data_IF_680061814182
#
_entry.id   IF_680061814182
#
_cell.length_a   1.000
_cell.length_b   1.000
_cell.length_c   1.000
_cell.angle_alpha   90.00
_cell.angle_beta   90.00
_cell.angle_gamma   90.00
#
_symmetry.space_group_name_H-M   'P 1'
#
loop_
_entity.id
_entity.type
_entity.pdbx_description
1 polymer ?
#
# COMPACT_ATOMS: atom_id res chain seq x y z
N UNK A 1 54.17 59.06 -30.83
CA UNK A 1 53.57 58.35 -32.23
C UNK A 1 52.64 57.01 -31.26
N UNK A 2 50.78 57.32 -31.45
CA UNK A 2 49.76 56.47 -30.44
C UNK A 2 49.64 55.44 -31.19
N UNK A 3 50.06 54.45 -31.32
CA UNK A 3 49.59 53.24 -31.03
C UNK A 3 47.72 52.72 -31.19
N UNK A 4 46.93 53.22 -32.19
CA UNK A 4 45.57 52.63 -32.07
C UNK A 4 45.83 51.70 -32.16
N UNK A 5 45.64 50.49 -31.35
CA UNK A 5 44.88 49.12 -31.41
C UNK A 5 43.64 49.33 -32.40
N UNK A 6 43.40 48.14 -33.12
CA UNK A 6 42.22 48.47 -34.24
C UNK A 6 41.45 47.24 -33.75
N UNK A 7 40.35 47.89 -33.33
CA UNK A 7 39.47 46.82 -32.54
C UNK A 7 38.87 45.79 -34.01
N UNK A 8 39.01 45.99 -35.30
CA UNK A 8 39.45 44.81 -35.93
C UNK A 8 40.01 43.41 -36.12
N UNK A 9 41.42 43.71 -35.20
CA UNK A 9 42.38 42.62 -34.94
C UNK A 9 41.90 42.24 -33.39
N UNK A 10 41.09 42.62 -32.77
CA UNK A 10 40.38 41.65 -31.91
C UNK A 10 39.46 40.38 -32.28
N UNK A 11 38.94 40.74 -33.68
CA UNK A 11 38.34 40.05 -34.45
C UNK A 11 38.95 39.01 -35.57
N UNK A 12 40.09 38.90 -35.41
CA UNK A 12 40.13 37.17 -35.79
C UNK A 12 39.19 36.32 -35.53
N UNK A 13 38.14 36.21 -36.73
CA UNK A 13 36.87 35.28 -36.65
C UNK A 13 36.31 34.10 -36.21
N UNK A 14 37.85 33.58 -36.15
CA UNK A 14 37.74 32.44 -35.86
C UNK A 14 37.96 31.70 -34.33
N UNK A 15 38.17 32.34 -33.41
CA UNK A 15 38.36 32.37 -31.86
C UNK A 15 37.21 32.76 -31.47
N UNK A 16 36.38 33.67 -31.35
CA UNK A 16 35.19 34.29 -30.91
C UNK A 16 34.02 33.01 -31.37
N UNK A 17 33.43 32.75 -32.54
CA UNK A 17 33.16 31.82 -33.11
C UNK A 17 33.20 30.66 -32.07
N UNK A 18 34.36 29.96 -32.45
CA UNK A 18 34.57 28.71 -31.58
C UNK A 18 34.52 28.62 -30.08
N UNK A 19 35.03 30.34 -29.32
CA UNK A 19 34.25 30.20 -28.01
C UNK A 19 32.85 29.76 -27.59
N UNK A 20 32.13 30.79 -28.09
CA UNK A 20 30.59 30.96 -28.20
C UNK A 20 30.11 29.48 -28.71
N UNK A 21 30.62 28.55 -29.51
CA UNK A 21 30.33 26.90 -29.62
C UNK A 21 31.02 26.12 -28.53
N UNK A 22 31.69 26.68 -27.80
CA UNK A 22 32.49 26.07 -26.61
C UNK A 22 31.00 25.96 -25.11
N UNK A 23 31.34 27.39 -25.44
CA UNK A 23 29.95 27.54 -24.12
C UNK A 23 28.62 27.19 -24.29
N UNK A 24 28.23 27.06 -25.54
CA UNK A 24 27.04 26.22 -26.07
C UNK A 24 26.82 24.86 -25.58
N UNK A 25 27.80 24.25 -26.03
CA UNK A 25 28.17 22.53 -25.66
C UNK A 25 28.29 22.50 -23.93
N UNK A 26 28.95 23.90 -23.32
CA UNK A 26 29.24 23.03 -22.34
C UNK A 26 27.96 23.28 -21.36
N UNK A 27 27.02 24.53 -21.34
CA UNK A 27 25.59 24.63 -21.17
C UNK A 27 24.56 23.46 -21.67
N UNK A 28 24.94 22.89 -22.57
CA UNK A 28 24.03 21.82 -23.51
C UNK A 28 24.49 20.51 -22.52
N UNK A 29 25.68 20.22 -22.15
CA UNK A 29 26.54 19.28 -21.66
C UNK A 29 25.29 19.52 -19.92
N UNK A 30 25.45 20.72 -19.28
CA UNK A 30 25.00 21.29 -17.49
C UNK A 30 23.68 20.60 -18.18
N UNK A 31 22.93 20.96 -19.47
CA UNK A 31 21.79 20.81 -19.15
C UNK A 31 21.12 19.35 -19.23
N UNK A 32 21.97 18.41 -20.06
CA UNK A 32 21.64 17.06 -20.12
C UNK A 32 21.82 16.16 -18.87
N UNK A 33 22.84 16.54 -18.33
CA UNK A 33 23.29 16.05 -16.92
C UNK A 33 22.34 16.61 -15.77
N UNK A 34 21.41 17.47 -15.75
CA UNK A 34 20.51 18.00 -14.78
C UNK A 34 19.29 17.15 -15.17
N UNK A 35 18.88 17.53 -16.33
CA UNK A 35 17.73 16.33 -16.64
C UNK A 35 18.03 14.74 -16.61
N UNK A 36 19.37 14.40 -17.00
CA UNK A 36 19.57 12.56 -16.32
C UNK A 36 19.28 12.15 -14.91
N UNK A 37 20.06 13.34 -14.40
CA UNK A 37 19.68 13.41 -12.66
C UNK A 37 17.98 13.50 -11.96
N UNK A 38 17.65 14.90 -12.54
CA UNK A 38 16.02 14.41 -12.43
C UNK A 38 15.34 13.59 -13.14
N UNK A 39 15.48 12.42 -14.16
CA UNK A 39 15.21 11.43 -14.50
C UNK A 39 15.24 10.69 -13.67
N UNK A 40 17.02 10.68 -12.92
CA UNK A 40 17.10 8.92 -12.25
C UNK A 40 16.45 9.25 -10.79
N UNK A 41 16.21 10.34 -10.30
CA UNK A 41 15.64 10.96 -9.26
C UNK A 41 14.14 11.04 -8.97
N UNK A 42 13.26 10.97 -10.10
CA UNK A 42 12.23 10.57 -10.24
C UNK A 42 11.94 9.59 -10.24
N UNK A 43 12.77 8.72 -11.37
CA UNK A 43 12.75 7.17 -11.03
C UNK A 43 12.97 6.47 -9.91
N UNK A 44 13.98 6.91 -9.05
CA UNK A 44 14.06 6.48 -7.92
C UNK A 44 13.04 7.20 -6.77
N UNK A 45 12.28 7.84 -7.44
CA UNK A 45 11.46 8.74 -6.23
C UNK A 45 10.08 7.62 -6.06
N UNK A 46 10.57 6.23 -4.50
CA UNK A 46 10.08 5.74 -4.64
C UNK A 46 8.47 6.12 -3.39
N UNK A 47 8.56 7.14 -2.55
CA UNK A 47 7.04 7.73 -2.16
C UNK A 47 6.81 9.38 -2.37
N UNK A 48 5.71 9.10 -1.99
CA UNK A 48 5.08 10.82 -2.09
C UNK A 48 4.21 10.68 -1.13
N UNK A 49 4.33 11.92 -0.91
CA UNK A 49 3.27 12.85 0.71
C UNK A 49 1.98 13.37 -0.66
N UNK A 50 0.92 12.53 0.35
CA UNK A 50 -0.27 13.23 -0.67
C UNK A 50 -0.82 14.38 -0.01
N UNK A 51 -0.75 14.20 1.58
CA UNK A 51 -1.11 15.20 2.40
C UNK A 51 -0.44 15.27 3.65
N UNK A 52 -0.76 16.37 4.85
CA UNK A 52 -0.52 16.33 6.05
C UNK A 52 -1.46 16.99 7.19
N UNK A 53 -1.57 16.20 8.48
CA UNK A 53 -2.57 16.60 9.22
C UNK A 53 -1.77 16.91 10.23
N UNK A 54 -1.72 17.95 11.03
CA UNK A 54 -0.58 17.61 12.30
C UNK A 54 0.53 17.61 12.04
N UNK A 55 1.00 16.97 13.24
CA UNK A 55 2.35 16.35 12.37
C UNK A 55 2.54 14.96 11.88
N UNK A 56 1.52 14.93 11.58
CA UNK A 56 0.92 12.86 10.42
C UNK A 56 1.07 13.44 8.95
N UNK A 57 1.40 12.06 8.39
CA UNK A 57 1.40 12.58 6.92
C UNK A 57 0.35 10.94 6.16
N UNK A 58 -0.23 11.06 5.11
CA UNK A 58 -0.85 10.20 4.31
C UNK A 58 0.31 10.13 3.39
N UNK A 59 1.28 9.38 2.84
CA UNK A 59 1.96 8.86 1.80
C UNK A 59 1.98 7.96 0.87
N UNK A 60 2.57 7.55 -0.15
CA UNK A 60 1.88 6.29 -1.19
C UNK A 60 3.84 6.33 -1.85
N UNK A 61 3.40 4.76 -1.98
CA UNK A 61 5.24 4.29 -1.86
C UNK A 61 4.78 2.99 -3.03
N UNK A 62 5.83 3.02 -4.11
CA UNK A 62 6.05 1.63 -4.66
C UNK A 62 7.09 0.48 -3.52
N UNK A 63 6.44 -0.61 -3.24
CA UNK A 63 7.23 -1.33 -2.14
C UNK A 63 6.57 -2.90 -2.20
N UNK A 64 7.32 -3.84 -1.48
CA UNK A 64 6.37 -4.56 -1.20
C UNK A 64 6.38 -4.91 0.69
N UNK A 65 5.04 -4.74 0.60
CA UNK A 65 4.35 -4.37 1.86
C UNK A 65 4.60 -5.31 3.49
N UNK A 66 5.33 -6.67 2.55
CA UNK A 66 5.93 -7.74 4.00
C UNK A 66 7.56 -6.88 4.21
N UNK A 67 8.01 -5.88 3.29
CA UNK A 67 9.48 -5.57 3.85
C UNK A 67 9.25 -4.83 5.14
N UNK A 68 8.29 -4.58 5.61
CA UNK A 68 8.16 -3.68 6.83
C UNK A 68 7.99 -4.62 7.93
N UNK A 69 7.99 -5.63 7.78
CA UNK A 69 7.64 -7.10 8.70
C UNK A 69 9.28 -7.08 9.58
N UNK A 70 9.27 -6.67 10.72
CA UNK A 70 10.46 -6.82 11.55
C UNK A 70 11.39 -5.56 11.87
N UNK A 71 11.51 -4.69 11.12
CA UNK A 71 12.04 -3.82 10.89
C UNK A 71 12.12 -2.62 12.35
N UNK A 72 10.79 -2.51 12.85
CA UNK A 72 10.46 -1.67 13.71
C UNK A 72 9.13 -1.60 14.17
N UNK A 73 8.73 -0.81 15.50
CA UNK A 73 7.34 -1.28 15.68
C UNK A 73 6.16 -0.61 14.68
N UNK A 74 5.35 -1.55 14.14
CA UNK A 74 4.88 -0.93 12.77
C UNK A 74 3.42 -1.72 13.35
N UNK A 75 2.19 -0.75 12.47
CA UNK A 75 1.38 -1.67 12.28
C UNK A 75 0.76 -2.10 10.69
N UNK A 76 0.38 -3.36 10.19
CA UNK A 76 0.14 -3.33 9.26
C UNK A 76 -1.46 -3.50 8.88
N UNK A 77 -2.08 -3.37 7.74
CA UNK A 77 -3.30 -3.89 7.59
C UNK A 77 -3.32 -4.92 6.72
N UNK A 78 -4.00 -5.77 6.70
CA UNK A 78 -3.99 -7.06 5.68
C UNK A 78 -5.26 -7.12 5.75
N UNK A 79 -6.22 -6.97 4.35
CA UNK A 79 -7.45 -7.19 4.23
C UNK A 79 -7.87 -8.95 3.80
N UNK A 80 -8.36 -9.54 4.53
CA UNK A 80 -8.56 -10.71 4.14
C UNK A 80 -10.15 -11.29 4.27
N UNK A 81 -10.41 -12.33 3.43
CA UNK A 81 -11.72 -12.50 3.72
C UNK A 81 -12.72 -12.83 4.97
N UNK A 82 -14.06 -12.21 5.30
CA UNK A 82 -14.64 -12.14 6.43
C UNK A 82 -15.28 -13.30 7.05
N UNK A 83 -14.35 -14.85 7.04
CA UNK A 83 -14.58 -15.76 7.77
C UNK A 83 -12.79 -15.81 8.25
N UNK A 84 -11.86 -15.03 8.37
CA UNK A 84 -10.39 -15.35 8.89
C UNK A 84 -10.04 -16.24 8.63
N UNK A 85 -9.95 -17.43 7.62
CA UNK A 85 -8.81 -18.40 7.13
C UNK A 85 -7.58 -17.83 7.36
N UNK A 86 -7.44 -18.95 7.93
CA UNK A 86 -5.23 -18.94 8.04
C UNK A 86 -5.03 -19.98 7.24
N UNK A 87 -5.60 -20.84 7.00
CA UNK A 87 -5.49 -22.08 6.20
C UNK A 87 -4.76 -21.80 4.64
N UNK A 88 -3.92 -22.11 4.05
CA UNK A 88 -3.35 -21.52 2.93
C UNK A 88 -3.36 -23.02 1.77
N UNK A 89 -4.91 -23.24 1.03
CA UNK A 89 -4.35 -24.35 0.09
C UNK A 89 -5.43 -23.71 -1.24
N UNK A 90 -5.28 -22.81 -1.38
CA UNK A 90 -6.07 -22.36 -3.00
C UNK A 90 -7.66 -22.35 -3.16
N UNK A 91 -8.21 -22.93 -2.08
CA UNK A 91 -9.50 -22.88 -2.01
C UNK A 91 -10.17 -21.68 -0.94
N UNK A 92 -10.02 -21.26 0.15
CA UNK A 92 -10.09 -20.31 0.55
C UNK A 92 -9.27 -18.88 0.83
N UNK A 93 -7.91 -19.12 0.45
CA UNK A 93 -6.88 -18.34 0.41
C UNK A 93 -5.96 -18.89 -0.97
N UNK A 94 -6.48 -18.09 -1.67
CA UNK A 94 -4.93 -18.04 -2.79
C UNK A 94 -3.08 -17.38 -2.70
N UNK A 95 -2.61 -18.28 -2.54
CA UNK A 95 -1.36 -18.37 -2.19
C UNK A 95 -1.12 -16.53 -2.79
N UNK A 96 -1.61 -16.24 -4.66
CA UNK A 96 -1.22 -15.08 -4.91
C UNK A 96 -1.26 -13.57 -4.46
N UNK A 97 -2.95 -14.34 -3.27
CA UNK A 97 -3.33 -12.72 -2.60
C UNK A 97 -2.62 -12.12 -1.59
N UNK A 98 -2.87 -10.89 -1.18
CA UNK A 98 -2.51 -10.17 -0.12
C UNK A 98 -2.04 -10.79 1.16
N UNK A 99 -3.23 -11.79 1.21
CA UNK A 99 -3.65 -12.50 2.90
C UNK A 99 -3.03 -13.50 2.61
N UNK A 100 -2.60 -14.64 1.28
CA UNK A 100 -2.09 -15.48 1.32
C UNK A 100 -0.80 -15.47 1.30
N UNK A 101 -0.23 -14.41 0.74
CA UNK A 101 1.29 -13.93 0.93
C UNK A 101 1.76 -13.63 2.13
N UNK A 102 1.49 -12.61 3.16
CA UNK A 102 1.20 -12.22 4.27
C UNK A 102 1.66 -13.55 5.79
N UNK A 103 0.49 -14.66 5.61
CA UNK A 103 0.23 -15.65 5.96
C UNK A 103 1.66 -16.79 5.85
N UNK A 104 1.54 -16.91 4.53
CA UNK A 104 2.91 -17.79 4.20
C UNK A 104 3.92 -17.08 4.68
N UNK A 105 4.64 -15.82 4.53
CA UNK A 105 5.34 -14.95 4.95
C UNK A 105 5.83 -15.15 6.57
N UNK A 106 5.02 -15.40 7.44
CA UNK A 106 4.78 -15.63 8.78
C UNK A 106 4.92 -17.12 9.21
N UNK A 107 4.42 -17.93 8.52
CA UNK A 107 4.56 -19.56 8.17
C UNK A 107 6.22 -19.59 8.12
N UNK A 108 6.52 -19.25 7.07
CA UNK A 108 8.19 -19.70 6.27
C UNK A 108 9.08 -19.31 7.13
N UNK A 109 8.48 -18.26 7.91
CA UNK A 109 9.81 -17.52 9.13
C UNK A 109 9.66 -18.13 10.00
N UNK A 110 8.88 -18.83 10.77
CA UNK A 110 8.56 -19.73 12.41
C UNK A 110 7.89 -18.35 13.24
N UNK A 111 7.22 -16.96 12.31
CA UNK A 111 6.75 -16.06 13.24
C UNK A 111 5.53 -16.47 13.93
N UNK A 112 4.77 -17.50 13.67
CA UNK A 112 3.48 -17.74 13.86
C UNK A 112 3.03 -19.28 13.68
N UNK A 113 2.63 -20.17 13.70
CA UNK A 113 1.67 -21.10 13.41
C UNK A 113 0.52 -20.85 13.06
N UNK A 114 0.08 -22.07 11.92
CA UNK A 114 -1.57 -21.27 11.75
C UNK A 114 -2.57 -21.49 12.82
N UNK A 115 -2.14 -22.83 13.97
CA UNK A 115 -3.09 -22.92 14.93
C UNK A 115 -3.20 -21.84 16.15
N UNK A 116 -2.13 -21.06 16.28
CA UNK A 116 -1.37 -20.10 17.16
C UNK A 116 -2.44 -18.60 16.42
N UNK A 117 -2.34 -18.51 15.20
CA UNK A 117 -2.44 -17.34 14.39
C UNK A 117 -4.13 -17.24 14.12
N UNK A 118 -4.50 -18.26 14.39
CA UNK A 118 -6.50 -18.39 13.92
C UNK A 118 -6.93 -18.72 15.66
N UNK A 119 -6.10 -18.66 16.24
CA UNK A 119 -5.95 -18.58 17.87
C UNK A 119 -6.38 -17.37 18.13
N UNK A 120 -5.08 -16.36 18.41
CA UNK A 120 -5.26 -15.25 18.37
C UNK A 120 -6.34 -14.17 17.99
N UNK A 121 -6.60 -14.51 16.35
CA UNK A 121 -7.58 -13.84 15.29
C UNK A 121 -9.04 -13.82 16.13
N UNK A 122 -9.10 -15.36 16.38
CA UNK A 122 -10.35 -15.55 17.00
C UNK A 122 -11.08 -14.86 18.58
N UNK A 123 -9.37 -14.57 19.09
CA UNK A 123 -9.36 -14.22 20.40
C UNK A 123 -10.17 -12.49 20.27
N UNK A 124 -9.08 -11.81 19.38
CA UNK A 124 -8.96 -10.43 19.35
C UNK A 124 -10.77 -10.20 18.95
N UNK A 125 -11.18 -10.80 18.09
CA UNK A 125 -12.30 -10.78 17.13
C UNK A 125 -13.57 -11.02 18.62
N UNK A 126 -13.67 -11.75 19.62
CA UNK A 126 -14.30 -12.26 20.87
C UNK A 126 -14.12 -11.20 21.69
N UNK A 127 -12.89 -10.69 21.85
CA UNK A 127 -12.65 -9.91 23.02
C UNK A 127 -13.27 -8.39 22.23
N UNK A 128 -13.63 -8.14 21.20
CA UNK A 128 -14.08 -6.61 20.75
C UNK A 128 -15.43 -7.09 21.07
N UNK A 129 -16.15 -8.37 21.08
CA UNK A 129 -17.70 -8.86 21.10
C UNK A 129 -18.43 -8.60 19.88
N UNK A 130 -17.09 -8.82 18.61
CA UNK A 130 -17.86 -9.04 17.43
C UNK A 130 -18.55 -10.40 16.90
N UNK A 131 -19.89 -10.28 16.81
CA UNK A 131 -20.65 -11.23 16.39
C UNK A 131 -20.68 -11.90 15.20
N UNK A 132 -20.29 -13.38 15.00
CA UNK A 132 -20.65 -13.95 13.96
C UNK A 132 -21.53 -14.95 13.68
N UNK A 133 -21.69 -15.28 12.25
CA UNK A 133 -22.88 -16.07 11.65
C UNK A 133 -22.07 -17.38 11.52
N UNK A 134 -22.64 -18.61 11.85
CA UNK A 134 -22.15 -19.99 11.24
C UNK A 134 -22.85 -20.09 10.04
N UNK A 135 -21.77 -19.87 9.23
CA UNK A 135 -22.26 -20.35 7.74
C UNK A 135 -22.56 -22.21 7.06
N UNK A 136 -22.01 -22.71 8.34
CA UNK A 136 -22.17 -24.03 8.19
C UNK A 136 -21.24 -24.61 6.71
N UNK A 137 -20.97 -25.96 6.57
CA UNK A 137 -20.18 -26.51 5.34
C UNK A 137 -20.93 -26.84 4.07
N UNK A 138 -22.34 -26.25 3.93
CA UNK A 138 -23.22 -26.31 2.84
C UNK A 138 -23.26 -25.47 1.95
N UNK A 139 -22.45 -25.79 0.85
CA UNK A 139 -22.16 -24.57 -0.63
C UNK A 139 -23.44 -24.30 -1.45
N UNK A 140 -23.76 -24.93 -1.31
CA UNK A 140 -25.55 -24.42 -1.91
C UNK A 140 -26.40 -23.14 -1.39
N UNK A 141 -26.07 -23.72 0.16
CA UNK A 141 -26.65 -22.61 0.83
C UNK A 141 -25.97 -21.46 1.55
N UNK A 142 -24.58 -21.20 1.15
CA UNK A 142 -23.55 -20.09 1.03
C UNK A 142 -23.03 -20.49 2.03
N UNK A 143 -22.81 -21.36 2.80
CA UNK A 143 -21.56 -21.90 3.55
C UNK A 143 -20.39 -22.41 2.57
N UNK A 144 -19.50 -22.97 3.25
CA UNK A 144 -18.00 -23.90 2.95
C UNK A 144 -17.39 -24.72 3.09
N UNK A 145 -16.86 -25.75 2.14
CA UNK A 145 -16.39 -26.92 2.30
C UNK A 145 -15.30 -27.07 3.10
N UNK A 146 -14.45 -25.86 3.23
CA UNK A 146 -13.53 -26.23 4.23
C UNK A 146 -12.84 -24.09 4.84
N UNK A 147 -12.17 -24.27 5.75
CA UNK A 147 -11.82 -23.02 6.50
C UNK A 147 -13.24 -23.05 7.56
N UNK A 148 -12.52 -22.05 7.83
CA UNK A 148 -13.71 -21.23 9.04
C UNK A 148 -14.85 -21.18 8.82
N UNK A 149 -16.04 -21.39 9.54
CA UNK A 149 -17.45 -21.41 8.98
C UNK A 149 -18.30 -20.08 10.07
N UNK A 150 -16.91 -19.32 10.60
CA UNK A 150 -17.91 -18.34 11.48
C UNK A 150 -17.44 -17.09 10.31
N UNK A 151 -18.32 -16.77 10.21
CA UNK A 151 -18.58 -15.15 8.77
C UNK A 151 -18.74 -13.96 9.96
N UNK A 152 -17.86 -13.19 9.75
CA UNK A 152 -17.46 -11.94 10.49
C UNK A 152 -18.39 -10.77 9.65
N UNK A 153 -19.13 -9.64 10.23
CA UNK A 153 -19.14 -8.49 9.34
C UNK A 153 -18.35 -7.93 8.84
N UNK A 154 -18.37 -7.58 7.25
CA UNK A 154 -17.34 -6.49 6.95
C UNK A 154 -16.47 -5.55 7.35
N UNK A 155 -15.56 -5.22 7.46
CA UNK A 155 -14.83 -4.29 8.22
C UNK A 155 -14.67 -4.77 9.48
N UNK A 156 -15.24 -5.60 10.21
CA UNK A 156 -14.52 -6.57 11.11
C UNK A 156 -13.00 -6.82 11.22
N UNK A 157 -12.23 -6.27 12.68
CA UNK A 157 -10.83 -6.10 12.25
C UNK A 157 -10.39 -6.85 13.67
N UNK A 158 -9.88 -7.94 13.35
CA UNK A 158 -8.86 -8.49 14.32
C UNK A 158 -7.57 -7.76 14.49
N UNK A 159 -6.99 -7.41 15.83
CA UNK A 159 -6.05 -6.83 16.08
C UNK A 159 -4.94 -8.13 16.67
N UNK A 160 -3.57 -8.46 16.15
CA UNK A 160 -2.68 -9.38 16.53
C UNK A 160 -1.28 -9.43 16.52
N UNK A 161 -0.68 -9.13 17.58
CA UNK A 161 0.58 -9.07 17.65
C UNK A 161 1.25 -10.06 17.68
N UNK A 162 2.67 -9.76 16.96
CA UNK A 162 3.85 -11.15 16.40
C UNK A 162 4.92 -10.14 16.21
N UNK A 163 6.31 -10.32 17.50
CA UNK A 163 7.13 -9.61 17.45
C UNK A 163 6.92 -7.76 17.93
N UNK A 164 7.61 -7.49 16.64
CA UNK A 164 7.21 -5.53 16.72
C UNK A 164 6.07 -5.23 16.08
N UNK A 165 5.42 -6.02 15.36
CA UNK A 165 4.62 -6.21 13.98
C UNK A 165 3.12 -6.32 14.27
N UNK A 166 2.02 -5.22 14.92
CA UNK A 166 0.48 -5.50 15.11
C UNK A 166 -0.23 -5.52 13.86
N UNK A 167 -0.43 -6.78 13.18
CA UNK A 167 -1.13 -7.04 12.48
C UNK A 167 -2.85 -6.63 12.55
N UNK A 168 -3.47 -6.00 11.78
CA UNK A 168 -4.98 -5.40 11.65
C UNK A 168 -5.55 -6.24 10.46
N UNK A 169 -5.91 -7.22 10.38
CA UNK A 169 -6.87 -8.20 10.01
C UNK A 169 -8.24 -7.31 9.73
N UNK A 170 -8.52 -7.78 8.68
CA UNK A 170 -9.79 -6.69 8.16
C UNK A 170 -10.57 -7.32 7.11
N UNK A 171 -11.77 -7.85 7.81
CA UNK A 171 -12.56 -8.28 6.90
C UNK A 171 -13.09 -7.37 5.66
N UNK A 172 -12.52 -7.75 4.68
CA UNK A 172 -13.19 -7.40 3.08
C UNK A 172 -13.35 -7.66 2.04
N UNK A 173 -13.80 -8.93 2.00
CA UNK A 173 -14.31 -9.86 0.99
C UNK A 173 -15.43 -11.19 1.63
N UNK A 174 -16.24 -11.88 0.94
CA UNK A 174 -16.98 -13.08 1.09
C UNK A 174 -16.50 -13.99 0.27
N UNK A 175 -16.14 -15.15 0.51
CA UNK A 175 -15.70 -16.31 -0.08
C UNK A 175 -16.72 -16.92 -0.32
N UNK A 176 -17.41 -16.79 -1.87
CA UNK A 176 -18.48 -17.57 -2.82
C UNK A 176 -17.82 -19.13 -3.23
N UNK A 177 -18.48 -19.94 -3.37
CA UNK A 177 -18.48 -20.88 -3.90
C UNK A 177 -16.95 -21.82 -3.70
N UNK A 178 -16.64 -21.36 -2.78
CA UNK A 178 -15.01 -21.87 -2.04
C UNK A 178 -13.75 -21.37 -2.93
N UNK A 179 -14.27 -20.45 -3.91
CA UNK A 179 -13.08 -19.86 -4.75
C UNK A 179 -12.80 -18.17 -5.14
N UNK A 180 -14.15 -17.83 -4.70
CA UNK A 180 -14.75 -16.28 -5.93
C UNK A 180 -14.46 -15.75 -4.27
N UNK A 181 -13.65 -14.24 -4.03
CA UNK A 181 -13.77 -13.33 -3.07
C UNK A 181 -14.33 -12.35 -3.99
N UNK A 182 -15.51 -12.04 -3.45
CA UNK A 182 -16.33 -10.94 -3.81
C UNK A 182 -16.36 -9.47 -2.62
N UNK A 183 -16.30 -8.24 -3.17
CA UNK A 183 -16.72 -6.90 -2.45
C UNK A 183 -17.40 -6.53 -3.17
N UNK A 184 -18.43 -5.80 -2.76
CA UNK A 184 -19.37 -4.44 -3.61
C UNK A 184 -18.85 -3.45 -2.95
N UNK A 185 -19.38 -2.32 -3.54
CA UNK A 185 -18.97 -1.05 -3.75
C UNK A 185 -19.31 -0.33 -2.34
N UNK A 186 -20.50 -1.22 -1.68
CA UNK A 186 -20.59 -0.90 0.13
C UNK A 186 -19.92 -1.28 0.80
N UNK A 187 -19.53 -2.50 0.41
CA UNK A 187 -18.49 -3.11 1.05
C UNK A 187 -17.00 -2.32 1.77
N UNK A 188 -16.21 -1.75 0.23
CA UNK A 188 -15.35 -0.85 0.31
C UNK A 188 -15.56 0.39 1.32
N UNK A 189 -16.88 0.99 0.78
CA UNK A 189 -16.90 1.93 2.04
C UNK A 189 -16.88 1.50 3.54
N UNK A 190 -17.44 0.30 3.78
CA UNK A 190 -17.37 -0.14 5.29
C UNK A 190 -15.98 -0.43 5.44
N UNK A 191 -15.18 -0.79 4.74
CA UNK A 191 -13.76 -1.26 5.01
C UNK A 191 -13.02 -0.12 4.90
N UNK A 192 -13.06 1.19 4.37
CA UNK A 192 -12.14 2.39 4.16
C UNK A 192 -12.90 3.37 5.95
N UNK A 193 -13.83 2.78 6.23
CA UNK A 193 -14.32 3.87 7.13
C UNK A 193 -14.09 2.64 8.53
N UNK A 194 -13.76 1.37 8.72
CA UNK A 194 -13.28 0.75 9.62
C UNK A 194 -12.12 1.12 9.67
N UNK A 195 -10.60 1.09 8.22
CA UNK A 195 -9.54 1.73 8.63
C UNK A 195 -9.49 3.00 9.15
N UNK A 196 -10.27 3.92 9.63
CA UNK A 196 -10.26 5.14 10.00
C UNK A 196 -10.68 4.85 11.45
N UNK A 197 -11.54 4.64 11.57
CA UNK A 197 -12.44 3.89 12.82
C UNK A 197 -11.53 3.18 13.71
N UNK A 198 -11.05 2.15 13.11
CA UNK A 198 -10.64 1.09 13.95
C UNK A 198 -9.05 0.96 14.53
N UNK A 199 -8.28 0.94 13.05
CA UNK A 199 -6.93 0.67 12.39
C UNK A 199 -6.10 2.04 12.60
N UNK A 200 -6.88 2.78 12.49
CA UNK A 200 -5.74 4.25 12.64
C UNK A 200 -5.95 3.79 14.75
N UNK A 201 -6.98 4.01 15.17
CA UNK A 201 -7.15 4.56 15.97
C UNK A 201 -6.43 3.35 17.30
N UNK A 202 -6.20 2.50 17.01
CA UNK A 202 -5.63 0.96 17.06
C UNK A 202 -4.00 0.85 16.59
N UNK A 203 -3.47 1.91 16.16
CA UNK A 203 -2.27 2.31 15.48
C UNK A 203 -1.28 2.42 17.15
N UNK A 204 -1.67 2.85 18.23
CA UNK A 204 -1.06 3.07 19.37
C UNK A 204 0.17 4.54 18.62
N UNK A 205 0.09 5.36 17.58
CA UNK A 205 1.13 6.38 17.76
C UNK A 205 1.96 5.64 16.23
N UNK A 206 2.48 4.10 16.15
CA UNK A 206 3.08 3.91 15.18
C UNK A 206 2.88 3.69 13.57
N UNK A 207 3.74 3.83 12.84
CA UNK A 207 3.25 4.20 11.20
C UNK A 207 1.93 2.78 11.08
N UNK A 208 1.50 3.32 10.13
CA UNK A 208 0.68 2.65 9.76
C UNK A 208 0.69 1.91 7.62
N UNK A 209 1.15 0.65 7.71
CA UNK A 209 0.75 0.32 6.46
C UNK A 209 -0.34 -0.56 5.74
N UNK A 210 -0.51 -0.01 4.77
CA UNK A 210 -1.79 -0.77 4.35
C UNK A 210 -1.45 -0.75 2.30
N UNK A 211 -1.75 -1.96 1.71
CA UNK A 211 -2.14 -1.99 0.67
C UNK A 211 -3.55 -1.02 -0.23
N UNK A 212 -2.89 -0.79 -1.79
CA UNK A 212 -3.86 -0.26 -2.47
C UNK A 212 -4.98 -1.59 -1.87
N UNK A 213 -6.13 -0.65 -1.09
CA UNK A 213 -7.51 -1.79 -0.76
C UNK A 213 -8.10 -2.22 -1.51
N UNK A 214 -9.14 -3.19 -1.88
CA UNK A 214 -9.98 -3.73 -3.33
C UNK A 214 -8.82 -3.90 -4.57
N UNK A 215 -7.78 -3.78 -4.54
CA UNK A 215 -7.37 -4.08 -5.78
C UNK A 215 -6.98 -5.76 -5.62
N UNK A 216 -7.17 -6.61 -6.97
CA UNK A 216 -6.55 -7.42 -7.32
C UNK A 216 -7.80 -8.63 -7.29
N UNK A 217 -8.15 -9.75 -6.12
CA UNK A 217 -9.04 -10.40 -6.21
C UNK A 217 -10.52 -10.20 -5.56
N UNK A 218 -10.74 -8.90 -5.55
CA UNK A 218 -11.78 -8.81 -4.53
C UNK A 218 -12.99 -8.49 -5.70
N UNK A 219 -12.46 -8.02 -6.73
CA UNK A 219 -13.28 -8.15 -8.12
C UNK A 219 -13.83 -6.37 -8.16
N UNK A 220 -13.76 -5.11 -7.27
CA UNK A 220 -13.50 -4.80 -7.42
C UNK A 220 -13.57 -3.84 -9.08
N UNK A 221 -14.62 -3.00 -9.45
CA UNK A 221 -14.53 -2.89 -11.03
C UNK A 221 -13.76 -1.40 -11.31
N UNK A 222 -13.03 -1.04 -10.31
CA UNK A 222 -12.63 -0.16 -10.45
C UNK A 222 -11.15 0.27 -11.30
N UNK A 223 -10.63 1.23 -11.60
CA UNK A 223 -9.26 1.62 -12.56
C UNK A 223 -8.52 1.34 -10.67
N UNK A 224 -7.41 0.93 -10.63
CA UNK A 224 -6.11 1.04 -9.15
C UNK A 224 -5.72 2.51 -9.44
N UNK A 225 -5.98 3.11 -10.15
CA UNK A 225 -5.53 4.81 -10.39
C UNK A 225 -6.53 5.33 -9.72
N UNK A 226 -7.85 5.35 -9.69
CA UNK A 226 -9.29 5.91 -9.26
C UNK A 226 -9.81 5.26 -7.80
N UNK A 227 -8.93 3.78 -7.57
CA UNK A 227 -9.26 3.71 -6.16
C UNK A 227 -8.26 4.40 -5.37
N UNK A 228 -6.80 4.54 -5.58
CA UNK A 228 -5.91 5.00 -4.76
C UNK A 228 -6.57 6.84 -4.72
N UNK A 229 -6.59 7.21 -5.57
CA UNK A 229 -7.27 9.01 -5.66
C UNK A 229 -8.60 8.68 -4.48
N UNK A 230 -9.20 7.60 -4.92
CA UNK A 230 -10.20 7.61 -3.70
C UNK A 230 -10.16 7.20 -2.22
N UNK A 231 -9.09 6.24 -2.33
CA UNK A 231 -8.48 5.92 -0.76
C UNK A 231 -8.21 7.22 -0.19
N UNK A 232 -7.13 8.45 -0.89
CA UNK A 232 -6.29 9.44 -0.83
C UNK A 232 -7.43 10.85 -0.01
N UNK A 233 -8.80 10.37 -0.64
CA UNK A 233 -10.01 11.94 -0.92
C UNK A 233 -10.32 11.00 0.39
N UNK A 234 -10.71 10.14 0.82
CA UNK A 234 -11.92 9.12 1.90
C UNK A 234 -10.47 9.95 2.94
N UNK A 235 -8.92 9.63 3.26
CA UNK A 235 -8.37 9.50 4.29
C UNK A 235 -7.98 10.87 4.83
N UNK A 236 -8.15 12.02 2.97
CA UNK A 236 -8.21 13.82 3.42
C UNK A 236 -9.61 14.21 4.31
N UNK A 237 -10.28 13.74 3.78
CA UNK A 237 -11.90 13.99 4.46
C UNK A 237 -12.29 13.48 5.52
N UNK A 238 -11.19 12.54 6.42
CA UNK A 238 -11.39 11.76 7.92
C UNK A 238 -10.17 12.49 8.49
N UNK A 239 -9.07 13.15 7.79
CA UNK A 239 -8.18 13.33 8.58
C UNK A 239 -7.67 13.88 9.61
N UNK A 240 -8.92 14.30 10.30
CA UNK A 240 -8.97 14.76 11.72
C UNK A 240 -8.93 13.59 12.51
N UNK A 241 -9.03 12.13 12.37
CA UNK A 241 -8.50 11.09 13.07
C UNK A 241 -7.51 9.91 12.86
N UNK A 242 -6.32 11.32 12.31
CA UNK A 242 -5.13 10.54 11.83
C UNK A 242 -4.69 10.90 13.21
N UNK A 243 -3.92 9.79 13.77
CA UNK A 243 -2.89 9.96 14.67
C UNK A 243 -1.49 9.21 14.73
N UNK A 244 -1.43 8.61 13.38
CA UNK A 244 -0.30 7.82 12.99
C UNK A 244 -0.12 8.43 11.56
N UNK A 245 1.68 8.16 10.70
CA UNK A 245 1.30 8.30 9.87
C UNK A 245 0.81 7.12 9.24
N UNK A 246 0.67 7.28 7.76
CA UNK A 246 -0.13 5.96 7.13
C UNK A 246 0.85 6.08 5.66
N UNK A 247 1.23 5.01 5.23
CA UNK A 247 2.12 4.74 3.80
C UNK A 247 1.01 3.86 3.21
N UNK A 248 0.20 4.23 2.23
CA UNK A 248 -0.16 3.31 0.73
C UNK A 248 0.77 2.31 0.46
N UNK A 249 1.24 1.41 0.28
CA UNK A 249 2.20 0.55 -0.12
C UNK A 249 1.22 -0.38 -1.38
N UNK A 250 2.40 0.08 -2.72
CA UNK A 250 1.59 -0.29 -4.23
C UNK A 250 2.50 -0.56 -4.05
N UNK A 251 2.34 -2.36 -5.15
CA UNK A 251 3.38 -3.23 -5.24
C UNK A 251 3.87 -2.95 -6.42
N UNK A 252 5.35 -2.89 -6.35
CA UNK A 252 6.06 -2.11 -7.59
C UNK A 252 5.81 -3.15 -9.44
N UNK A 253 5.14 -4.01 -9.24
CA UNK A 253 4.58 -4.18 -10.44
C UNK A 253 3.50 -3.68 -11.10
N UNK A 254 2.43 -2.44 -10.23
CA UNK A 254 1.75 -1.90 -10.38
C UNK A 254 2.16 -0.65 -10.42
N UNK A 255 3.32 -0.31 -11.33
CA UNK A 255 4.07 0.70 -11.34
C UNK A 255 3.93 1.37 -12.25
N UNK A 256 3.24 0.79 -13.45
CA UNK A 256 2.69 1.06 -15.24
C UNK A 256 1.33 1.42 -14.95
N UNK A 257 0.62 1.03 -14.17
CA UNK A 257 -0.73 1.25 -14.15
C UNK A 257 -1.22 2.46 -13.12
N UNK A 258 -0.67 2.78 -11.79
CA UNK A 258 -1.05 3.66 -10.81
C UNK A 258 0.12 4.37 -11.13
N UNK A 259 -0.08 5.87 -11.17
CA UNK A 259 0.83 7.12 -10.77
C UNK A 259 0.63 7.54 -9.37
N UNK A 260 1.61 7.36 -8.50
CA UNK A 260 1.65 7.98 -7.21
C UNK A 260 1.66 9.31 -7.39
N UNK A 261 2.12 10.37 -7.85
CA UNK A 261 2.50 11.38 -8.34
C UNK A 261 1.15 12.05 -8.49
#
# INVERSE_FOLDING_TARGET
MATFINISDIYESNNIISHIFKVIITFLVLYVLSFAYALLNCYFKSRVIYFKYNKFEVSGTYGNILDYIGASKVNLIVPVNSCFDTKIDDSVISTNSLHGKVIKFLYDNNLVSQTELDKKIKRSLREQNISSVNIGNDVKKGGKSVGNYNRYPIGSTAFVDIGDVRYHFIALSIIENNKNAITSDQDYLIVLNAIVDNCFRNSNGNPIYLPLVGSGLSKLNYNHQQQLEFMVKYFMLRRTKLISDVEIVIRKEDRDKISIL
#
